data_IF_106333754636
#
_entry.id   IF_106333754636
#
_cell.length_a   1.000
_cell.length_b   1.000
_cell.length_c   1.000
_cell.angle_alpha   90.00
_cell.angle_beta   90.00
_cell.angle_gamma   90.00
#
_symmetry.space_group_name_H-M   'P 1'
#
loop_
_entity.id
_entity.type
_entity.pdbx_description
1 polymer ?
#
# COMPACT_ATOMS: atom_id res chain seq x y z
N UNK A 1 6.89 -8.55 29.86
CA UNK A 1 7.61 -7.12 30.38
C UNK A 1 8.54 -6.95 30.92
N UNK A 2 9.96 -7.12 31.17
CA UNK A 2 11.10 -6.32 31.66
C UNK A 2 11.55 -6.23 30.52
N UNK A 3 11.33 -6.77 29.06
CA UNK A 3 12.35 -6.96 27.94
C UNK A 3 11.78 -6.30 27.43
N UNK A 4 10.60 -5.80 26.87
CA UNK A 4 9.59 -4.95 25.93
C UNK A 4 9.77 -3.76 26.62
N UNK A 5 9.63 -3.37 27.93
CA UNK A 5 9.70 -2.29 27.89
C UNK A 5 11.46 -1.04 27.91
N UNK A 6 12.44 -2.24 28.12
CA UNK A 6 13.85 -1.75 27.93
C UNK A 6 14.20 -1.69 26.27
N UNK A 7 13.51 -2.30 25.52
CA UNK A 7 13.23 -2.47 24.14
C UNK A 7 12.65 -0.97 23.81
N UNK A 8 11.36 -0.83 23.94
CA UNK A 8 11.02 0.53 23.70
C UNK A 8 11.45 1.91 24.03
N UNK A 9 12.17 2.02 25.36
CA UNK A 9 13.14 2.80 25.60
C UNK A 9 14.43 3.23 24.89
N UNK A 10 15.47 1.77 24.14
CA UNK A 10 16.21 2.02 23.76
C UNK A 10 15.84 2.52 22.37
N UNK A 11 14.44 1.84 21.94
CA UNK A 11 13.98 2.58 20.45
C UNK A 11 13.87 4.56 20.30
N UNK A 12 13.58 4.82 21.98
CA UNK A 12 13.17 6.08 21.78
C UNK A 12 13.91 6.96 21.88
N UNK A 13 15.27 6.37 22.66
CA UNK A 13 16.39 7.22 22.65
C UNK A 13 16.99 7.27 21.82
N UNK A 14 16.96 6.02 20.36
CA UNK A 14 17.53 6.09 19.30
C UNK A 14 16.95 7.20 18.30
N UNK A 15 15.84 7.75 18.72
CA UNK A 15 15.12 8.67 17.68
C UNK A 15 15.14 10.00 18.32
N UNK A 16 15.64 10.38 19.65
CA UNK A 16 15.79 11.12 19.85
C UNK A 16 16.87 11.76 19.47
N UNK A 17 18.20 10.89 20.17
CA UNK A 17 19.80 11.81 19.71
C UNK A 17 20.30 11.14 18.52
N UNK A 18 19.95 10.34 18.06
CA UNK A 18 20.59 9.98 16.43
C UNK A 18 22.40 9.52 16.33
N UNK A 19 22.51 9.20 17.94
CA UNK A 19 24.33 9.28 17.74
C UNK A 19 24.43 7.84 17.34
N UNK A 20 26.03 7.79 17.02
CA UNK A 20 26.35 6.75 16.51
C UNK A 20 26.35 5.15 17.80
N UNK A 21 26.49 6.10 19.11
CA UNK A 21 26.73 5.05 20.34
C UNK A 21 24.91 4.81 20.56
N UNK A 22 23.66 5.30 20.59
CA UNK A 22 22.32 5.42 20.71
C UNK A 22 21.99 4.05 19.67
N UNK A 23 22.23 4.10 18.61
CA UNK A 23 22.11 2.88 17.60
C UNK A 23 22.70 1.87 17.58
N UNK A 24 24.17 2.06 18.02
CA UNK A 24 24.62 0.66 18.56
C UNK A 24 24.11 -0.21 19.58
N UNK A 25 23.79 0.16 21.02
CA UNK A 25 22.76 -0.11 22.00
C UNK A 25 21.97 -0.86 21.65
N UNK A 26 21.12 0.53 20.97
CA UNK A 26 19.84 -0.49 20.53
C UNK A 26 20.10 -1.55 19.38
N UNK A 27 21.05 -2.00 18.35
CA UNK A 27 21.42 -3.22 17.44
C UNK A 27 21.93 -4.05 18.54
N UNK A 28 22.48 -4.07 19.65
CA UNK A 28 23.19 -5.15 20.39
C UNK A 28 21.87 -5.96 21.51
N UNK A 29 20.83 -4.93 21.49
CA UNK A 29 19.83 -5.25 22.88
C UNK A 29 18.63 -6.02 21.62
N UNK A 30 18.52 -5.53 20.73
CA UNK A 30 17.68 -6.19 19.54
C UNK A 30 18.17 -7.50 19.27
N UNK A 31 19.36 -7.71 18.47
CA UNK A 31 20.20 -9.08 18.64
C UNK A 31 19.92 -9.65 19.85
N UNK A 32 20.42 -9.56 21.17
CA UNK A 32 20.55 -10.02 22.36
C UNK A 32 19.14 -10.70 22.46
N UNK A 33 17.90 -9.88 22.48
CA UNK A 33 16.41 -10.23 22.24
C UNK A 33 16.09 -11.30 20.81
N UNK A 34 16.96 -11.01 20.02
CA UNK A 34 16.32 -12.08 18.69
C UNK A 34 17.25 -13.53 19.25
N UNK A 35 18.69 -13.32 19.86
CA UNK A 35 19.00 -14.58 20.36
C UNK A 35 18.27 -15.46 21.55
N UNK A 36 17.72 -14.74 22.39
CA UNK A 36 16.69 -15.20 23.10
C UNK A 36 15.83 -16.10 22.54
N UNK A 37 14.79 -14.97 21.68
CA UNK A 37 13.71 -15.86 21.35
C UNK A 37 13.93 -16.85 20.39
N UNK A 38 15.03 -17.71 19.76
CA UNK A 38 15.31 -18.68 19.16
C UNK A 38 15.99 -19.60 20.11
N UNK A 39 16.87 -19.38 21.37
CA UNK A 39 17.00 -19.99 22.32
C UNK A 39 15.81 -20.96 23.08
N UNK A 40 15.29 -19.89 23.29
CA UNK A 40 13.36 -20.35 24.10
C UNK A 40 12.71 -21.25 22.72
N UNK A 41 12.83 -20.79 21.51
CA UNK A 41 12.13 -21.50 20.96
C UNK A 41 13.35 -23.10 20.41
N UNK A 42 14.14 -22.98 20.35
CA UNK A 42 14.60 -24.28 20.20
C UNK A 42 14.67 -25.45 21.98
N UNK A 43 14.81 -24.36 22.80
CA UNK A 43 14.60 -25.33 23.77
C UNK A 43 12.72 -26.24 23.88
N UNK A 44 12.21 -25.18 23.56
CA UNK A 44 10.53 -25.65 23.52
C UNK A 44 10.39 -26.57 22.33
N UNK A 45 11.45 -26.53 20.87
CA UNK A 45 10.89 -27.60 20.29
C UNK A 45 11.78 -29.18 20.22
N UNK A 46 12.82 -29.01 21.82
CA UNK A 46 13.43 -30.00 22.04
C UNK A 46 12.71 -30.64 23.19
N UNK A 47 11.81 -30.19 23.49
CA UNK A 47 10.92 -30.92 24.50
C UNK A 47 9.70 -32.13 24.19
N UNK A 48 8.82 -31.84 22.99
CA UNK A 48 8.32 -32.01 22.41
C UNK A 48 9.14 -33.81 21.73
N UNK A 49 10.26 -33.62 21.77
CA UNK A 49 11.07 -34.69 20.94
C UNK A 49 11.50 -35.28 22.08
N UNK A 50 11.71 -35.21 23.32
CA UNK A 50 12.22 -35.48 24.31
C UNK A 50 10.94 -36.30 24.96
N UNK A 51 9.73 -35.94 24.50
CA UNK A 51 8.49 -36.41 25.36
C UNK A 51 7.56 -37.56 24.88
N UNK A 52 8.33 -37.47 23.13
CA UNK A 52 7.47 -38.01 22.37
C UNK A 52 7.68 -39.80 22.30
N UNK A 53 8.76 -40.17 23.06
CA UNK A 53 8.89 -41.19 23.71
C UNK A 53 8.25 -41.82 24.15
N UNK A 54 7.26 -41.07 25.47
CA UNK A 54 6.29 -41.49 26.27
C UNK A 54 5.02 -40.70 25.90
N UNK A 55 4.67 -40.15 25.06
CA UNK A 55 3.71 -39.47 24.13
C UNK A 55 3.71 -38.52 23.21
N UNK A 56 3.46 -39.80 21.83
CA UNK A 56 3.97 -39.43 20.57
C UNK A 56 2.74 -38.46 20.01
N UNK A 57 2.06 -38.21 21.03
CA UNK A 57 0.41 -37.31 20.48
C UNK A 57 1.43 -35.96 20.62
N UNK A 58 2.32 -35.68 21.21
CA UNK A 58 2.63 -34.25 21.42
C UNK A 58 3.57 -34.06 20.36
N UNK A 59 4.09 -34.49 20.00
CA UNK A 59 4.92 -34.47 18.84
C UNK A 59 4.06 -34.26 17.40
N UNK A 60 3.04 -34.99 17.45
CA UNK A 60 2.05 -35.08 16.15
C UNK A 60 1.30 -33.62 15.59
N UNK A 61 0.87 -33.60 17.31
CA UNK A 61 0.46 -32.15 17.32
C UNK A 61 0.82 -30.72 17.30
N UNK A 62 2.58 -31.44 17.61
CA UNK A 62 3.08 -29.57 17.22
C UNK A 62 3.09 -30.06 15.44
N UNK A 63 3.77 -31.18 14.83
CA UNK A 63 4.08 -30.76 13.49
C UNK A 63 2.59 -30.66 12.42
N UNK A 64 1.32 -31.15 13.29
CA UNK A 64 0.37 -30.68 12.66
C UNK A 64 -0.24 -29.28 13.19
N UNK A 65 0.14 -28.96 13.85
CA UNK A 65 -0.34 -27.07 13.85
C UNK A 65 1.49 -26.22 13.53
N UNK A 66 2.39 -26.98 13.09
CA UNK A 66 3.55 -25.82 12.27
C UNK A 66 3.34 -26.50 10.97
N UNK A 67 2.82 -27.21 10.44
CA UNK A 67 2.63 -27.18 9.10
C UNK A 67 0.82 -26.77 8.67
N UNK A 68 0.16 -26.80 9.32
CA UNK A 68 -1.01 -25.71 8.50
C UNK A 68 -0.71 -24.51 8.18
N UNK A 69 -0.95 -24.10 7.15
CA UNK A 69 -0.85 -23.10 6.67
C UNK A 69 -2.04 -22.25 7.41
N UNK A 70 -1.36 -20.79 8.35
CA UNK A 70 -2.04 -20.05 8.57
C UNK A 70 -3.20 -19.13 8.52
N UNK A 71 -2.90 -18.82 7.00
CA UNK A 71 -3.84 -17.95 6.50
C UNK A 71 -4.06 -18.92 4.65
N UNK A 72 -5.45 -19.05 4.90
CA UNK A 72 -6.12 -19.82 4.06
C UNK A 72 -6.05 -18.95 3.01
N UNK A 73 -5.76 -18.60 1.36
CA UNK A 73 -6.36 -18.12 0.53
C UNK A 73 -8.16 -18.07 0.71
N UNK A 74 -8.88 -16.71 1.18
CA UNK A 74 -10.22 -16.71 0.99
C UNK A 74 -10.90 -17.50 -0.35
N UNK A 75 -11.95 -17.68 -0.45
CA UNK A 75 -12.84 -18.32 -1.63
C UNK A 75 -12.55 -17.07 -2.08
N UNK A 76 -12.42 -17.89 -3.78
CA UNK A 76 -12.45 -16.76 -4.74
C UNK A 76 -13.40 -17.20 -5.60
N UNK A 77 -14.40 -16.40 -5.92
CA UNK A 77 -15.96 -16.46 -6.94
C UNK A 77 -15.70 -16.11 -8.02
N UNK A 78 -15.68 -16.92 -9.07
CA UNK A 78 -15.04 -16.95 -10.51
C UNK A 78 -16.47 -16.47 -11.09
N UNK A 79 -16.24 -15.52 -12.43
CA UNK A 79 -17.62 -14.35 -13.31
C UNK A 79 -18.75 -15.79 -13.12
N UNK A 80 -18.90 -16.79 -13.31
CA UNK A 80 -19.76 -17.62 -13.57
C UNK A 80 -20.78 -18.33 -12.18
N UNK A 81 -20.09 -17.82 -10.94
CA UNK A 81 -21.01 -17.33 -9.54
C UNK A 81 -20.03 -18.68 -9.30
N UNK A 82 -19.63 -19.81 -9.47
CA UNK A 82 -18.88 -20.83 -8.85
C UNK A 82 -17.50 -20.14 -8.33
N UNK A 83 -18.02 -20.69 -6.82
CA UNK A 83 -16.88 -20.57 -5.62
C UNK A 83 -15.82 -21.43 -5.97
N UNK A 84 -14.60 -21.02 -6.21
CA UNK A 84 -13.23 -22.23 -5.97
C UNK A 84 -12.77 -22.05 -4.63
N UNK A 85 -12.82 -23.45 -4.60
CA UNK A 85 -12.37 -24.15 -2.95
C UNK A 85 -10.96 -24.24 -3.05
N UNK A 86 -10.33 -24.98 -3.94
CA UNK A 86 -8.99 -25.62 -3.86
C UNK A 86 -8.00 -24.69 -4.34
N UNK A 87 -6.86 -25.02 -3.66
CA UNK A 87 -6.11 -24.02 -3.28
C UNK A 87 -5.10 -23.89 -4.60
N UNK A 88 -5.08 -24.99 -5.93
CA UNK A 88 -4.42 -24.96 -7.26
C UNK A 88 -5.39 -24.42 -7.62
N UNK A 89 -6.94 -24.60 -7.97
CA UNK A 89 -7.64 -23.52 -8.97
C UNK A 89 -7.60 -22.32 -8.71
N UNK A 90 -7.32 -22.03 -7.53
CA UNK A 90 -7.36 -20.73 -6.78
C UNK A 90 -6.06 -20.24 -7.26
N UNK A 91 -4.93 -21.00 -7.45
CA UNK A 91 -3.96 -20.02 -8.18
C UNK A 91 -4.11 -19.90 -9.54
N UNK A 92 -4.42 -21.51 -10.24
CA UNK A 92 -4.62 -21.37 -11.46
C UNK A 92 -5.55 -19.71 -12.27
N UNK A 93 -6.82 -19.26 -10.98
CA UNK A 93 -7.54 -18.19 -11.65
C UNK A 93 -6.60 -17.25 -11.71
N UNK A 94 -6.20 -17.26 -10.46
CA UNK A 94 -5.23 -15.80 -10.32
C UNK A 94 -4.56 -15.66 -11.62
N UNK A 95 -3.52 -16.92 -11.63
CA UNK A 95 -2.42 -16.79 -12.58
C UNK A 95 -2.97 -16.38 -14.09
N UNK A 96 -4.26 -16.67 -14.62
CA UNK A 96 -4.97 -16.21 -15.78
C UNK A 96 -5.19 -14.94 -15.46
N UNK A 97 -5.73 -14.46 -14.30
CA UNK A 97 -6.02 -12.95 -14.13
C UNK A 97 -5.35 -11.94 -14.42
N UNK A 98 -3.69 -12.48 -13.79
CA UNK A 98 -2.69 -11.71 -13.55
C UNK A 98 -2.11 -11.08 -15.47
N UNK A 99 -2.09 -12.86 -15.97
CA UNK A 99 -1.98 -12.84 -17.38
C UNK A 99 -3.00 -12.08 -18.54
N UNK A 100 -3.94 -11.44 -18.33
CA UNK A 100 -4.85 -11.08 -18.75
C UNK A 100 -4.92 -9.46 -18.79
N UNK A 101 -4.49 -9.26 -17.33
CA UNK A 101 -4.42 -6.96 -16.72
C UNK A 101 -2.78 -7.19 -17.23
N UNK A 102 -1.90 -7.59 -17.49
CA UNK A 102 -0.45 -7.66 -18.01
C UNK A 102 -0.45 -8.39 -19.63
N UNK A 103 -0.89 -7.14 -20.23
CA UNK A 103 -0.62 -7.22 -22.18
C UNK A 103 0.95 -6.80 -21.91
N UNK A 104 2.06 -7.67 -22.90
CA UNK A 104 2.93 -6.77 -23.70
C UNK A 104 1.89 -5.40 -24.09
N UNK A 105 3.11 -4.35 -23.26
CA UNK A 105 2.48 -3.11 -23.80
C UNK A 105 2.83 -3.14 -25.44
N UNK A 106 1.81 -2.94 -26.48
CA UNK A 106 2.37 -2.40 -27.69
C UNK A 106 2.43 -0.79 -27.70
N UNK A 107 3.65 -0.91 -28.45
CA UNK A 107 4.07 0.61 -28.46
C UNK A 107 3.51 1.34 -27.89
N UNK A 108 2.91 2.43 -27.13
CA UNK A 108 1.96 3.35 -26.61
C UNK A 108 1.86 4.34 -27.97
N UNK A 109 0.44 4.50 -28.24
CA UNK A 109 0.13 5.34 -28.91
C UNK A 109 0.19 6.69 -28.02
N UNK A 110 1.46 7.29 -27.70
CA UNK A 110 1.14 7.97 -26.97
C UNK A 110 0.73 8.96 -28.50
N UNK A 111 -0.06 9.86 -28.20
CA UNK A 111 -0.20 10.96 -29.64
C UNK A 111 1.35 11.96 -29.52
N UNK A 112 1.68 11.40 -31.17
CA UNK A 112 2.76 12.21 -31.40
C UNK A 112 2.87 13.26 -30.28
N UNK A 113 4.10 13.35 -30.20
CA UNK A 113 4.34 14.63 -29.60
C UNK A 113 4.37 15.45 -30.32
N UNK A 114 3.12 15.91 -30.90
CA UNK A 114 2.72 17.54 -31.51
C UNK A 114 2.98 18.90 -30.57
N UNK A 115 4.00 18.71 -30.20
CA UNK A 115 5.00 20.08 -30.09
C UNK A 115 4.47 20.91 -31.26
N UNK A 116 3.56 21.16 -32.30
CA UNK A 116 3.12 22.31 -32.29
C UNK A 116 2.46 23.35 -31.66
N UNK A 117 3.32 23.65 -30.27
CA UNK A 117 3.32 25.02 -29.52
C UNK A 117 2.57 26.45 -30.47
N UNK A 118 1.92 26.57 -31.39
CA UNK A 118 1.12 27.79 -32.05
C UNK A 118 -0.27 27.69 -32.30
N UNK A 119 -0.88 26.87 -31.24
CA UNK A 119 -2.38 27.12 -31.26
C UNK A 119 -2.33 27.45 -29.96
N UNK A 120 -2.24 28.89 -30.05
CA UNK A 120 -2.94 29.83 -28.95
C UNK A 120 -4.20 30.06 -28.87
N UNK A 121 -4.76 28.92 -27.69
CA UNK A 121 -6.01 28.71 -27.28
C UNK A 121 -7.13 29.86 -27.21
N UNK A 122 -8.23 29.80 -27.74
CA UNK A 122 -9.08 31.01 -27.84
C UNK A 122 -9.58 31.11 -26.59
N UNK A 123 -9.30 32.50 -25.71
CA UNK A 123 -10.05 32.80 -24.56
C UNK A 123 -11.17 31.99 -24.25
N UNK A 124 -11.02 31.01 -23.63
CA UNK A 124 -12.19 30.21 -23.01
C UNK A 124 -12.77 31.45 -21.62
N UNK A 125 -13.94 31.81 -22.35
CA UNK A 125 -14.55 33.09 -21.53
C UNK A 125 -15.46 32.25 -20.50
N UNK A 126 -15.16 32.51 -19.12
CA UNK A 126 -15.64 31.80 -17.87
C UNK A 126 -16.71 33.10 -17.95
N UNK A 127 -17.77 32.74 -17.93
CA UNK A 127 -18.99 33.71 -17.43
C UNK A 127 -18.28 34.59 -15.55
N UNK A 128 -18.32 35.61 -15.25
CA UNK A 128 -17.78 35.58 -13.89
C UNK A 128 -19.20 35.19 -13.04
N UNK A 129 -20.45 35.25 -13.35
CA UNK A 129 -21.62 34.64 -12.82
C UNK A 129 -21.14 33.56 -12.47
N UNK A 130 -20.82 32.32 -13.29
CA UNK A 130 -21.04 30.78 -12.97
C UNK A 130 -19.78 30.90 -12.14
N UNK A 131 -18.49 31.42 -12.51
CA UNK A 131 -17.33 31.24 -11.34
C UNK A 131 -17.57 31.86 -9.78
N UNK A 132 -18.34 32.45 -9.76
CA UNK A 132 -19.12 33.22 -8.51
C UNK A 132 -19.82 32.19 -7.82
N UNK A 133 -20.81 31.51 -8.72
CA UNK A 133 -22.04 30.65 -8.16
C UNK A 133 -21.09 29.29 -7.86
N UNK A 134 -19.90 28.78 -8.27
CA UNK A 134 -19.32 27.96 -7.76
C UNK A 134 -17.99 28.28 -6.79
N UNK A 135 -17.47 28.90 -6.63
CA UNK A 135 -17.05 29.81 -5.52
C UNK A 135 -17.87 29.86 -4.03
N UNK A 136 -19.04 30.28 -4.13
CA UNK A 136 -19.73 30.84 -2.94
C UNK A 136 -20.36 29.01 -2.55
N UNK A 137 -20.57 28.29 -3.31
CA UNK A 137 -20.55 27.03 -3.05
C UNK A 137 -19.72 26.09 -2.29
N UNK A 138 -18.33 26.15 -2.52
CA UNK A 138 -17.29 25.56 -2.09
C UNK A 138 -17.23 26.34 -0.52
N UNK A 139 -17.14 24.90 0.31
CA UNK A 139 -17.15 25.15 1.95
C UNK A 139 -15.34 25.25 2.36
N UNK A 140 -14.95 26.68 2.75
CA UNK A 140 -14.06 26.28 3.42
C UNK A 140 -12.85 25.65 3.80
N UNK A 141 -13.74 24.89 4.21
CA UNK A 141 -13.04 23.91 5.80
C UNK A 141 -13.24 22.74 4.88
N UNK A 142 -13.21 22.24 3.87
CA UNK A 142 -13.41 20.60 3.08
C UNK A 142 -12.87 21.15 1.58
N UNK A 143 -11.78 20.40 1.21
CA UNK A 143 -11.34 19.95 0.06
C UNK A 143 -12.14 19.37 -0.73
N UNK A 144 -13.01 19.83 -1.64
CA UNK A 144 -13.91 18.54 -2.51
C UNK A 144 -12.83 17.17 -2.89
N UNK A 145 -13.50 16.60 -2.89
CA UNK A 145 -12.96 14.76 -3.11
C UNK A 145 -13.22 14.88 -4.42
N UNK A 146 -12.38 14.29 -5.57
CA UNK A 146 -12.85 14.19 -6.49
C UNK A 146 -14.44 13.91 -6.83
N UNK A 147 -15.01 13.16 -5.95
CA UNK A 147 -16.51 12.74 -5.92
C UNK A 147 -17.51 13.11 -5.29
N UNK A 148 -16.77 14.65 -4.86
CA UNK A 148 -17.98 15.43 -4.13
C UNK A 148 -18.43 16.89 -4.90
N UNK A 149 -16.81 17.46 -5.23
CA UNK A 149 -17.01 18.53 -6.58
C UNK A 149 -17.70 17.70 -7.63
N UNK A 150 -19.05 17.58 -8.06
CA UNK A 150 -19.46 16.79 -9.21
C UNK A 150 -19.32 18.26 -10.01
N UNK A 151 -18.41 17.53 -11.01
CA UNK A 151 -17.79 17.84 -12.22
C UNK A 151 -19.39 17.74 -13.30
N UNK A 152 -20.26 17.69 -12.65
CA UNK A 152 -21.50 17.68 -13.61
C UNK A 152 -21.93 18.87 -14.16
N UNK A 153 -21.48 19.81 -13.85
CA UNK A 153 -21.31 21.52 -14.43
C UNK A 153 -20.31 21.19 -15.72
N UNK A 154 -19.61 20.56 -16.00
CA UNK A 154 -18.40 20.62 -17.43
C UNK A 154 -19.36 19.59 -18.10
N UNK A 155 -19.44 19.53 -19.05
CA UNK A 155 -19.95 18.91 -20.77
C UNK A 155 -18.19 18.21 -20.48
N UNK A 156 -18.61 16.46 -20.54
CA UNK A 156 -17.41 15.72 -21.21
C UNK A 156 -16.28 15.99 -21.74
N UNK A 157 -16.51 17.16 -22.60
CA UNK A 157 -15.28 17.70 -23.39
C UNK A 157 -14.45 18.77 -22.69
N UNK A 158 -15.46 19.50 -21.78
CA UNK A 158 -15.07 20.70 -21.10
C UNK A 158 -14.23 20.07 -19.48
N UNK A 159 -14.73 19.14 -19.24
CA UNK A 159 -13.92 17.87 -18.01
C UNK A 159 -12.09 17.86 -18.89
N UNK A 160 -12.54 16.94 -19.86
CA UNK A 160 -11.32 16.54 -20.70
C UNK A 160 -10.33 17.68 -20.79
N UNK A 161 -10.89 18.87 -21.52
CA UNK A 161 -9.78 19.26 -21.79
C UNK A 161 -9.52 20.46 -20.07
N UNK A 162 -9.84 20.45 -19.30
CA UNK A 162 -9.65 21.34 -17.90
C UNK A 162 -8.89 20.75 -17.38
N UNK A 163 -9.30 18.97 -16.94
CA UNK A 163 -8.14 17.99 -16.64
C UNK A 163 -7.25 17.56 -17.45
N UNK A 164 -6.93 18.01 -18.56
CA UNK A 164 -5.75 17.10 -19.53
C UNK A 164 -4.70 18.66 -19.17
N UNK A 165 -5.45 20.08 -19.35
CA UNK A 165 -4.43 20.83 -18.89
C UNK A 165 -4.25 21.71 -17.88
N UNK A 166 -4.51 21.42 -16.62
CA UNK A 166 -4.54 21.91 -15.75
C UNK A 166 -4.29 20.92 -14.60
N UNK A 167 -4.71 19.79 -14.15
CA UNK A 167 -4.70 18.81 -13.94
C UNK A 167 -3.86 17.83 -13.90
N UNK A 168 -3.54 17.61 -14.96
CA UNK A 168 -2.86 16.03 -15.20
C UNK A 168 -1.39 16.72 -15.64
N UNK A 169 -0.99 17.86 -15.47
CA UNK A 169 0.44 18.58 -15.64
C UNK A 169 1.10 18.59 -14.28
N UNK A 170 0.20 19.01 -13.15
CA UNK A 170 0.41 18.98 -11.82
C UNK A 170 0.63 17.74 -11.33
N UNK A 171 -0.21 16.68 -11.84
CA UNK A 171 -0.47 15.36 -11.19
C UNK A 171 0.99 14.39 -12.00
N UNK A 172 1.24 14.58 -13.04
CA UNK A 172 2.54 14.25 -13.56
C UNK A 172 3.90 14.57 -13.16
N UNK A 173 3.73 16.02 -12.80
CA UNK A 173 4.85 16.30 -11.95
C UNK A 173 4.91 16.41 -10.88
N UNK A 174 3.46 15.97 -10.06
CA UNK A 174 4.38 15.33 -8.42
C UNK A 174 4.34 14.09 -7.75
N UNK A 175 4.13 13.23 -9.35
CA UNK A 175 4.41 11.89 -9.72
C UNK A 175 6.25 11.88 -9.43
N UNK A 176 6.47 12.61 -10.00
CA UNK A 176 8.22 12.57 -10.08
C UNK A 176 8.87 13.24 -8.38
N UNK A 177 7.90 13.96 -8.05
CA UNK A 177 8.25 14.38 -6.51
C UNK A 177 7.59 13.57 -5.14
N UNK A 178 6.87 12.67 -6.20
CA UNK A 178 6.20 11.82 -5.01
C UNK A 178 6.31 10.57 -5.18
N UNK A 179 6.62 9.43 -3.98
CA UNK A 179 7.15 8.29 -4.22
C UNK A 179 5.90 7.13 -3.52
N UNK A 180 5.14 6.86 -3.47
CA UNK A 180 4.34 6.10 -3.06
C UNK A 180 4.81 5.08 -2.26
N UNK A 181 5.95 4.42 -2.33
CA UNK A 181 6.58 3.61 -1.06
C UNK A 181 7.81 3.77 -0.55
N UNK A 182 7.89 5.95 -0.38
CA UNK A 182 8.91 6.39 0.30
C UNK A 182 8.05 6.51 1.56
N UNK A 183 8.94 5.72 2.81
CA UNK A 183 8.46 5.71 3.88
C UNK A 183 7.84 7.31 4.47
N UNK A 184 8.25 8.46 3.72
CA UNK A 184 8.28 9.92 3.96
C UNK A 184 6.85 10.65 3.56
N UNK A 185 6.90 10.02 2.56
CA UNK A 185 5.51 10.62 1.68
C UNK A 185 4.63 10.02 2.09
N UNK A 186 4.27 8.44 2.91
CA UNK A 186 3.49 8.04 3.86
C UNK A 186 2.82 8.45 4.86
N UNK A 187 4.28 8.93 5.30
CA UNK A 187 3.81 9.36 6.81
C UNK A 187 3.24 10.75 6.70
N UNK A 188 3.26 11.56 5.58
CA UNK A 188 2.51 12.73 5.50
C UNK A 188 1.07 12.47 4.89
N UNK A 189 0.37 11.52 4.20
CA UNK A 189 -0.65 11.50 3.82
C UNK A 189 -1.49 10.29 4.89
N UNK A 190 -0.99 9.46 6.09
CA UNK A 190 -1.61 8.96 7.01
C UNK A 190 -1.44 10.24 8.37
N UNK A 191 -1.32 11.42 8.50
CA UNK A 191 -0.55 12.26 9.44
C UNK A 191 -2.00 13.17 8.82
N UNK A 192 -2.88 13.24 7.79
CA UNK A 192 -4.13 14.33 7.65
C UNK A 192 -5.41 13.79 8.12
#
# INVERSE_FOLDING_TARGET
MKIEVKKAEAVEKTLTDRTPTSLSAYRAQRNWVRGLILRTRRDFEADPLIRAKVNPKLFNNYLRRSTKNKDPIPLLRTAEERDLIENEAKADHLSDFSRSVFTKETAYDYPADVNDVDTIFETVQFPEAVVLKELLGLKESKSPSPHEASFSAFNDDGFAKVFGTFVRPQLESAIQAWRPWAAKDINILEKV
#
